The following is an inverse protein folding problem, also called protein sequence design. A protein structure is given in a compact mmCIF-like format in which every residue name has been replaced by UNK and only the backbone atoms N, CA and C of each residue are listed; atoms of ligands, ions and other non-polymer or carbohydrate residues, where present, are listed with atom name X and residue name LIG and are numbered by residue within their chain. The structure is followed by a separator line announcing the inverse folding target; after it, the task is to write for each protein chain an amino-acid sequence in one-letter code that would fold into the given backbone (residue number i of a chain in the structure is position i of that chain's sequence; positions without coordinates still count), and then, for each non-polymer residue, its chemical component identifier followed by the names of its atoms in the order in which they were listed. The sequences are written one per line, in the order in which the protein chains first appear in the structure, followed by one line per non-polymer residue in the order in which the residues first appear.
data_IF_725944952697
#
_entry.id   IF_725944952697
#
_cell.length_a   1.000
_cell.length_b   1.000
_cell.length_c   1.000
_cell.angle_alpha   90.00
_cell.angle_beta   90.00
_cell.angle_gamma   90.00
#
_symmetry.space_group_name_H-M   'P 1'
#
loop_
_entity.id
_entity.type
_entity.pdbx_description
1 polymer ?
#
# COMPACT_ATOMS: atom_id res chain seq x y z
N UNK A 1 -22.80 -0.48 -1.33
CA UNK A 1 -21.20 -0.63 -1.86
C UNK A 1 -20.44 -1.26 -1.46
N UNK A 2 -19.69 -2.17 -2.83
CA UNK A 2 -18.37 -3.23 -2.17
C UNK A 2 -17.75 -1.82 -1.57
N UNK A 3 -16.66 -3.22 -0.30
CA UNK A 3 -15.25 -2.35 -0.32
C UNK A 3 -14.71 -2.73 -1.23
N UNK A 4 -13.63 -1.50 -1.63
CA UNK A 4 -12.89 -1.48 -2.60
C UNK A 4 -11.43 -0.84 -2.25
N UNK A 5 -9.87 -1.56 -2.21
CA UNK A 5 -9.08 -0.77 -2.38
C UNK A 5 -7.91 -1.07 -3.33
N UNK A 6 -7.30 -0.70 -3.44
CA UNK A 6 -6.13 -0.86 -4.58
C UNK A 6 -4.73 -0.73 -4.55
N UNK A 7 -3.90 -0.83 -5.88
CA UNK A 7 -2.50 -0.49 -5.72
C UNK A 7 -1.97 -0.28 -6.99
N UNK A 8 -1.45 0.91 -7.10
CA UNK A 8 -0.74 1.12 -8.70
C UNK A 8 0.36 0.14 -8.72
N UNK A 9 0.80 0.04 -10.21
CA UNK A 9 1.48 -1.17 -10.92
C UNK A 9 2.64 -0.25 -11.52
N UNK A 10 3.30 -1.37 -12.25
CA UNK A 10 3.62 -0.67 -13.51
C UNK A 10 2.87 -0.63 -14.68
N UNK A 11 2.71 0.17 -15.20
CA UNK A 11 1.87 0.67 -16.13
C UNK A 11 0.88 0.24 -15.95
N UNK A 12 0.15 0.83 -14.89
CA UNK A 12 -1.57 -0.22 -14.39
C UNK A 12 -1.56 -0.01 -12.75
N UNK A 13 -2.81 -0.78 -13.03
CA UNK A 13 -3.46 -0.64 -11.52
C UNK A 13 -4.19 -1.80 -11.13
N UNK A 14 -3.51 -2.64 -9.82
CA UNK A 14 -4.50 -3.76 -9.33
C UNK A 14 -5.60 -3.27 -8.54
N UNK A 15 -6.80 -4.06 -8.49
CA UNK A 15 -8.24 -3.46 -7.67
C UNK A 15 -8.08 -4.70 -6.43
N UNK A 16 -9.13 -4.52 -5.72
CA UNK A 16 -9.49 -5.72 -4.95
C UNK A 16 -10.52 -5.29 -4.45
N UNK A 17 -11.17 -6.59 -4.62
CA UNK A 17 -12.99 -6.35 -3.26
C UNK A 17 -12.83 -7.59 -2.34
N UNK A 18 -13.31 -7.75 -1.31
CA UNK A 18 -13.46 -8.88 -0.52
C UNK A 18 -12.71 -10.54 -1.02
N UNK A 19 -13.84 -10.43 -2.15
CA UNK A 19 -13.46 -12.10 -3.10
C UNK A 19 -12.46 -11.85 -3.98
N UNK A 20 -12.46 -10.87 -4.61
CA UNK A 20 -11.56 -10.96 -6.06
C UNK A 20 -10.63 -9.62 -6.26
N UNK A 21 -9.71 -10.08 -6.81
CA UNK A 21 -8.92 -8.62 -7.75
C UNK A 21 -8.42 -8.97 -8.54
N UNK A 22 -8.46 -7.55 -9.60
CA UNK A 22 -7.92 -7.62 -10.79
C UNK A 22 -7.03 -6.89 -10.87
N UNK A 23 -6.11 -6.82 -11.74
CA UNK A 23 -4.80 -5.62 -12.44
C UNK A 23 -5.13 -5.68 -13.66
N UNK A 24 -5.31 -4.43 -14.22
CA UNK A 24 -5.11 -4.12 -15.84
C UNK A 24 -3.92 -2.99 -15.79
N UNK A 25 -3.27 -3.42 -16.91
CA UNK A 25 -1.93 -2.51 -17.52
C UNK A 25 -2.20 -2.50 -18.97
N UNK A 26 -1.59 -1.30 -19.24
CA UNK A 26 -1.48 -0.83 -20.53
C UNK A 26 -0.26 -1.30 -20.72
N UNK A 27 0.06 -2.36 -21.94
CA UNK A 27 1.07 -2.74 -22.90
C UNK A 27 1.86 -1.96 -23.65
N UNK A 28 2.71 -1.89 -24.25
CA UNK A 28 3.26 -1.13 -25.03
C UNK A 28 3.02 -0.96 -26.06
N UNK A 29 1.76 -2.18 -26.87
CA UNK A 29 1.11 -1.88 -27.97
C UNK A 29 -0.33 -1.26 -27.44
N UNK A 30 -0.14 -0.46 -26.73
CA UNK A 30 -1.33 0.64 -26.16
C UNK A 30 -2.71 -0.44 -25.45
N UNK A 31 -2.83 -1.43 -25.87
CA UNK A 31 -3.55 -1.81 -25.34
C UNK A 31 -4.17 -2.49 -24.12
N UNK A 32 -5.33 -2.48 -22.92
CA UNK A 32 -5.22 -2.81 -21.87
C UNK A 32 -5.90 -4.35 -21.34
N UNK A 33 -3.95 -4.81 -20.61
CA UNK A 33 -4.88 -6.03 -20.89
C UNK A 33 -5.00 -6.40 -18.84
N UNK A 34 -5.58 -7.41 -18.87
CA UNK A 34 -6.57 -7.64 -17.41
C UNK A 34 -6.11 -9.40 -17.16
N UNK A 35 -5.99 -9.07 -15.54
CA UNK A 35 -5.66 -11.04 -15.00
C UNK A 35 -6.87 -10.44 -13.90
N UNK A 36 -7.56 -11.59 -13.82
CA UNK A 36 -8.22 -11.64 -12.46
C UNK A 36 -8.12 -12.98 -12.05
N UNK A 37 -8.02 -12.74 -10.82
CA UNK A 37 -8.38 -14.01 -9.44
C UNK A 37 -9.10 -13.82 -8.25
N UNK A 38 -9.51 -15.42 -7.93
CA UNK A 38 -9.96 -15.16 -6.53
C UNK A 38 -9.51 -14.97 -5.17
N UNK A 39 -9.71 -14.31 -4.64
CA UNK A 39 -8.81 -13.99 -3.03
C UNK A 39 -9.90 -15.35 -2.17
N UNK A 40 -8.47 -16.23 -1.84
CA UNK A 40 -9.15 -17.15 -0.95
C UNK A 40 -8.59 -16.62 0.36
N UNK A 41 -9.04 -16.16 1.14
CA UNK A 41 -8.82 -15.59 2.56
C UNK A 41 -8.87 -16.59 3.65
N UNK A 42 -8.13 -16.34 4.55
CA UNK A 42 -7.39 -17.46 5.57
C UNK A 42 -8.97 -16.65 6.77
N UNK A 43 -8.70 -15.45 6.56
CA UNK A 43 -9.95 -14.81 7.67
C UNK A 43 -10.70 -15.47 7.40
N UNK A 44 -11.82 -16.03 6.07
CA UNK A 44 -13.24 -16.32 6.16
C UNK A 44 -13.10 -17.81 6.76
N UNK A 45 -12.13 -18.74 6.77
CA UNK A 45 -11.84 -20.08 7.73
C UNK A 45 -12.05 -20.01 9.19
N UNK A 46 -11.07 -18.82 9.83
CA UNK A 46 -10.44 -18.95 11.49
C UNK A 46 -11.26 -17.89 11.78
N UNK A 47 -12.48 -17.81 12.59
CA UNK A 47 -12.48 -16.72 13.48
C UNK A 47 -11.85 -16.02 14.54
N UNK A 48 -11.25 -16.53 14.62
CA UNK A 48 -10.03 -16.16 15.45
C UNK A 48 -8.76 -14.92 14.94
N UNK A 49 -8.76 -15.40 13.43
CA UNK A 49 -8.46 -14.28 12.83
C UNK A 49 -8.92 -13.09 12.45
N UNK A 50 -9.82 -12.65 12.94
CA UNK A 50 -10.58 -11.54 12.43
C UNK A 50 -10.40 -10.87 14.13
N UNK A 51 -9.84 -11.27 14.88
CA UNK A 51 -9.62 -10.58 16.00
C UNK A 51 -9.18 -8.89 15.72
N UNK A 52 -9.21 -8.05 16.62
CA UNK A 52 -8.53 -6.84 16.51
C UNK A 52 -7.01 -7.30 16.34
N UNK A 53 -6.25 -5.94 15.73
CA UNK A 53 -4.66 -6.32 15.52
C UNK A 53 -4.91 -7.46 14.38
N UNK A 54 -5.39 -8.53 15.00
CA UNK A 54 -4.47 -10.31 13.82
C UNK A 54 -5.39 -10.09 12.75
N UNK A 55 -6.30 -9.31 12.74
CA UNK A 55 -6.95 -8.94 11.07
C UNK A 55 -6.43 -8.23 10.77
N UNK A 56 -5.47 -7.37 11.00
CA UNK A 56 -4.95 -6.45 10.49
C UNK A 56 -3.14 -6.67 10.33
N UNK A 57 -2.79 -8.18 11.07
CA UNK A 57 -1.66 -8.29 10.00
C UNK A 57 -1.71 -9.49 9.21
N UNK A 58 -3.57 -9.92 9.36
CA UNK A 58 -3.20 -10.85 8.26
C UNK A 58 -4.19 -10.22 6.83
N UNK A 59 -4.65 -9.04 6.70
CA UNK A 59 -4.92 -8.38 5.85
C UNK A 59 -3.95 -8.01 5.32
N UNK A 60 -3.11 -7.25 5.97
CA UNK A 60 -1.89 -6.82 5.48
C UNK A 60 -0.47 -7.81 4.77
N UNK A 61 -0.59 -9.19 5.32
CA UNK A 61 -0.15 -10.21 4.71
C UNK A 61 -0.74 -10.67 3.49
N UNK A 62 -2.04 -10.87 3.44
CA UNK A 62 -3.12 -11.10 1.61
C UNK A 62 -2.24 -9.86 1.11
N UNK A 63 -2.60 -8.52 1.27
CA UNK A 63 -2.01 -7.50 0.53
C UNK A 63 -1.36 -7.32 -0.01
N UNK A 64 0.04 -7.89 1.03
CA UNK A 64 0.83 -8.21 0.46
C UNK A 64 1.63 -9.06 -0.45
N UNK A 65 0.63 -10.48 -0.28
CA UNK A 65 1.00 -11.19 -1.54
C UNK A 65 0.06 -11.00 -2.77
N UNK A 66 -1.03 -10.36 -2.71
CA UNK A 66 -1.69 -9.92 -4.29
C UNK A 66 -0.88 -8.64 -4.90
N UNK A 67 -0.05 -7.86 -4.02
CA UNK A 67 0.44 -6.73 -4.65
C UNK A 67 1.71 -7.18 -5.35
N UNK A 68 2.48 -8.04 -4.41
CA UNK A 68 3.49 -8.72 -4.83
C UNK A 68 3.60 -9.88 -6.89
N UNK A 69 2.41 -10.46 -6.29
CA UNK A 69 1.61 -10.80 -7.62
C UNK A 69 0.91 -10.00 -9.08
N UNK A 70 0.78 -9.11 -8.56
CA UNK A 70 0.27 -8.08 -9.69
C UNK A 70 1.14 -6.98 -9.86
N UNK A 71 2.16 -6.71 -8.88
CA UNK A 71 3.69 -6.06 -9.77
C UNK A 71 4.35 -7.09 -10.77
N UNK A 72 4.19 -8.28 -10.60
CA UNK A 72 4.89 -8.91 -11.11
C UNK A 72 4.69 -9.56 -12.98
N UNK A 73 3.17 -9.56 -12.36
CA UNK A 73 1.95 -9.85 -13.40
C UNK A 73 2.09 -8.46 -14.51
N UNK A 74 2.52 -7.03 -13.65
CA UNK A 74 2.62 -6.25 -14.57
C UNK A 74 3.93 -5.83 -15.05
N UNK A 75 5.05 -6.23 -14.51
CA UNK A 75 6.59 -6.41 -14.65
C UNK A 75 6.36 -6.83 -16.05
N UNK A 76 5.96 -8.05 -16.12
CA UNK A 76 5.83 -8.70 -17.62
C UNK A 76 5.58 -8.33 -18.56
N UNK A 77 3.86 -7.74 -18.62
CA UNK A 77 3.69 -7.07 -19.41
C UNK A 77 3.91 -5.85 -20.34
N UNK A 78 4.61 -5.10 -18.94
CA UNK A 78 5.70 -3.12 -19.12
C UNK A 78 6.55 -3.84 -20.21
N UNK A 79 7.44 -5.35 -19.79
CA UNK A 79 8.83 -5.52 -20.41
C UNK A 79 8.13 -6.42 -22.08
N UNK A 80 7.23 -6.73 -22.46
CA UNK A 80 6.44 -7.24 -23.75
C UNK A 80 6.93 -6.43 -25.02
N UNK A 81 8.41 -6.84 -25.75
CA UNK A 81 8.13 -6.48 -26.91
C UNK A 81 6.78 -5.78 -28.12
N UNK A 82 6.90 -4.97 -28.59
CA UNK A 82 5.40 -4.69 -29.23
C UNK A 82 5.52 -6.40 -30.49
N UNK A 83 4.02 -6.68 -30.09
CA UNK A 83 4.14 -7.90 -31.12
C UNK A 83 3.97 -9.19 -30.42
N UNK A 84 4.73 -9.24 -28.94
CA UNK A 84 5.07 -10.31 -28.47
C UNK A 84 3.28 -10.88 -28.01
N UNK A 85 3.48 -12.69 -27.79
CA UNK A 85 2.18 -13.49 -27.21
C UNK A 85 2.08 -13.57 -26.03
N UNK A 86 0.77 -12.42 -25.75
CA UNK A 86 0.21 -12.35 -24.19
C UNK A 86 0.51 -13.52 -23.53
N UNK A 87 0.93 -14.94 -23.78
CA UNK A 87 1.00 -16.00 -23.03
C UNK A 87 2.11 -16.32 -22.46
N UNK A 88 3.67 -15.41 -23.28
CA UNK A 88 4.73 -14.85 -22.63
C UNK A 88 5.03 -14.21 -21.82
N UNK A 89 3.97 -13.27 -21.13
CA UNK A 89 3.96 -12.38 -20.01
C UNK A 89 3.64 -13.31 -18.95
N UNK A 90 3.03 -14.41 -18.94
CA UNK A 90 2.62 -15.47 -17.54
C UNK A 90 4.51 -16.35 -17.56
N UNK A 91 5.29 -16.22 -18.39
CA UNK A 91 6.48 -16.60 -18.10
C UNK A 91 7.09 -15.47 -16.92
N UNK A 92 6.85 -16.15 -15.59
CA UNK A 92 7.61 -15.87 -14.57
C UNK A 92 8.80 -15.39 -14.16
N UNK A 93 9.08 -13.94 -14.09
CA UNK A 93 10.51 -13.83 -13.78
C UNK A 93 10.90 -14.98 -12.47
N UNK A 94 12.97 -15.27 -12.81
CA UNK A 94 13.67 -15.54 -12.63
C UNK A 94 12.99 -15.54 -11.13
N UNK A 95 12.56 -16.80 -9.79
CA UNK A 95 12.36 -16.73 -8.32
C UNK A 95 13.55 -16.36 -7.82
N UNK A 96 14.77 -16.82 -8.22
CA UNK A 96 16.27 -15.99 -7.65
C UNK A 96 16.26 -14.93 -7.71
N UNK A 97 15.79 -13.99 -9.16
CA UNK A 97 16.04 -12.83 -9.29
C UNK A 97 15.21 -11.69 -8.25
N UNK A 98 13.96 -12.14 -8.64
CA UNK A 98 13.15 -12.02 -7.96
C UNK A 98 13.07 -11.56 -6.17
N UNK A 99 13.84 -12.73 -5.74
CA UNK A 99 14.12 -12.90 -3.79
C UNK A 99 15.47 -11.99 -4.08
N UNK A 100 15.86 -11.96 -4.95
CA UNK A 100 17.40 -10.84 -5.07
C UNK A 100 17.32 -9.90 -4.62
N UNK A 101 16.79 -9.12 -5.45
CA UNK A 101 15.67 -7.61 -5.54
C UNK A 101 15.06 -7.36 -3.90
N UNK A 102 14.02 -8.35 -3.84
CA UNK A 102 13.83 -8.12 -2.31
C UNK A 102 14.52 -8.31 -1.26
N UNK A 103 15.44 -8.90 -1.56
CA UNK A 103 16.94 -8.95 -0.13
C UNK A 103 17.81 -7.70 -0.01
N UNK A 104 17.75 -7.07 -1.59
CA UNK A 104 18.42 -5.87 -2.09
C UNK A 104 17.67 -4.53 -1.13
N UNK A 105 16.46 -4.59 -1.49
CA UNK A 105 15.39 -3.45 -1.27
C UNK A 105 15.18 -3.48 0.22
N UNK A 106 14.76 -5.02 1.00
CA UNK A 106 14.81 -4.88 2.56
C UNK A 106 15.95 -4.44 2.60
N UNK A 107 17.39 -4.62 2.79
CA UNK A 107 18.94 -3.85 3.22
C UNK A 107 18.84 -2.82 3.30
N UNK A 108 18.44 -2.08 2.33
CA UNK A 108 18.30 -0.43 1.90
C UNK A 108 17.34 0.04 3.12
N UNK A 109 16.43 -0.58 2.65
CA UNK A 109 15.30 0.04 3.67
C UNK A 109 15.68 -0.03 5.13
N UNK A 110 16.18 -1.20 5.39
CA UNK A 110 16.75 -1.30 7.44
C UNK A 110 17.86 -0.44 7.22
N UNK A 111 18.89 -0.60 6.49
CA UNK A 111 19.87 0.84 6.69
C UNK A 111 19.46 1.74 6.56
N UNK A 112 18.40 2.26 5.43
CA UNK A 112 18.21 3.81 5.22
C UNK A 112 17.12 4.29 6.60
N UNK A 113 16.29 3.42 7.00
CA UNK A 113 15.03 3.56 7.74
C UNK A 113 15.30 3.21 9.42
N UNK A 114 16.10 2.31 9.80
CA UNK A 114 16.82 1.42 11.09
C UNK A 114 18.26 2.18 11.06
N UNK A 115 19.41 1.61 10.57
CA UNK A 115 20.29 2.23 11.29
C UNK A 115 20.61 3.63 11.03
N UNK A 116 20.33 4.28 9.96
CA UNK A 116 20.99 5.55 9.84
C UNK A 116 20.32 6.50 10.81
N UNK A 117 18.53 6.12 10.80
CA UNK A 117 18.29 7.15 12.63
C UNK A 117 19.32 6.67 13.58
N UNK A 118 19.23 5.68 13.89
CA UNK A 118 20.02 5.03 14.87
C UNK A 118 21.52 5.73 15.52
N UNK A 119 22.03 5.53 14.27
CA UNK A 119 23.68 6.26 14.16
C UNK A 119 23.62 7.66 14.25
N UNK A 120 22.64 8.61 13.34
CA UNK A 120 22.78 10.35 13.96
C UNK A 120 22.36 10.56 15.54
N UNK A 121 21.15 9.37 15.98
CA UNK A 121 20.27 9.70 17.57
C UNK A 121 21.58 9.40 18.39
N UNK A 122 22.97 8.41 18.09
CA UNK A 122 23.53 8.25 18.85
C UNK A 122 24.78 9.43 19.27
N UNK A 123 24.93 10.20 17.62
CA UNK A 123 26.31 11.00 17.81
C UNK A 123 25.48 12.27 18.57
N UNK A 124 24.11 12.26 18.87
CA UNK A 124 23.49 13.58 20.20
C UNK A 124 23.77 13.30 21.42
N UNK A 125 24.21 13.98 22.55
CA UNK A 125 23.84 14.17 23.68
C UNK A 125 23.19 13.99 24.00
N UNK A 126 22.10 12.55 24.33
CA UNK A 126 21.15 12.19 24.87
C UNK A 126 21.11 11.19 25.50
N UNK A 127 20.51 11.42 26.86
CA UNK A 127 20.87 10.53 27.92
C UNK A 127 20.38 9.43 28.45
N UNK A 128 18.61 10.30 28.19
CA UNK A 128 17.35 9.40 28.87
C UNK A 128 16.82 8.59 27.63
N UNK A 129 16.77 7.07 28.19
CA UNK A 129 16.51 6.00 26.79
C UNK A 129 15.16 6.61 25.91
N UNK A 130 14.56 6.99 26.80
CA UNK A 130 12.59 7.75 26.34
C UNK A 130 13.05 8.44 25.47
N UNK A 131 13.82 9.83 25.68
CA UNK A 131 14.34 10.84 24.81
C UNK A 131 14.72 10.58 23.37
N UNK A 132 15.98 9.12 23.46
CA UNK A 132 16.66 9.16 22.67
C UNK A 132 15.34 7.88 21.51
N UNK A 133 14.51 7.01 22.04
CA UNK A 133 13.37 6.93 20.98
C UNK A 133 12.67 7.75 19.92
N UNK A 134 11.98 9.12 20.91
CA UNK A 134 11.21 9.89 20.27
C UNK A 134 11.99 10.51 19.06
N UNK A 135 13.44 11.00 19.54
CA UNK A 135 14.07 11.49 18.25
C UNK A 135 14.78 10.66 17.45
N UNK A 136 15.24 9.80 17.67
CA UNK A 136 15.53 8.29 16.72
C UNK A 136 13.91 8.36 16.12
N UNK A 137 13.08 8.59 16.26
CA UNK A 137 11.63 8.14 15.70
C UNK A 137 11.22 9.45 14.49
N UNK A 138 11.82 10.91 15.37
CA UNK A 138 11.50 12.01 14.96
C UNK A 138 12.32 12.18 13.51
N UNK A 139 14.01 11.44 13.33
CA UNK A 139 14.91 11.68 12.68
C UNK A 139 14.53 10.59 11.46
N UNK A 140 13.35 9.74 11.70
CA UNK A 140 12.91 8.04 11.06
C UNK A 140 11.89 8.78 10.38
N UNK A 141 11.11 9.77 10.65
CA UNK A 141 10.14 10.26 9.50
C UNK A 141 10.59 11.55 9.10
N UNK A 142 11.14 11.82 9.31
CA UNK A 142 12.21 12.82 8.38
C UNK A 142 12.75 12.55 7.27
N UNK A 143 13.83 11.02 7.91
CA UNK A 143 14.42 10.30 6.54
C UNK A 143 13.14 9.80 5.30
N UNK A 144 12.26 9.48 5.80
CA UNK A 144 11.29 9.23 5.65
C UNK A 144 10.34 10.03 4.08
N UNK A 145 9.99 11.02 4.44
CA UNK A 145 9.46 12.33 4.19
C UNK A 145 10.51 12.90 3.41
N UNK A 146 12.06 12.87 3.50
CA UNK A 146 12.48 13.12 1.90
C UNK A 146 13.16 12.13 1.23
N UNK A 147 12.93 10.72 1.59
CA UNK A 147 12.94 9.79 0.70
C UNK A 147 12.23 9.46 -0.42
N UNK A 148 10.38 10.12 0.15
CA UNK A 148 9.52 10.02 -0.76
C UNK A 148 9.56 11.29 -1.63
N UNK A 149 10.48 12.47 -0.87
CA UNK A 149 10.48 13.77 -1.88
C UNK A 149 10.87 13.88 -2.93
N UNK A 150 12.59 12.83 -2.47
CA UNK A 150 13.21 12.35 -3.90
C UNK A 150 13.17 11.75 -4.53
N UNK A 151 12.48 10.40 -4.22
CA UNK A 151 11.79 9.20 -5.54
C UNK A 151 10.83 10.06 -6.39
N UNK A 152 9.98 10.95 -5.52
CA UNK A 152 8.58 11.30 -6.43
C UNK A 152 9.05 12.54 -7.52
N UNK A 153 10.96 12.94 -8.04
CA UNK A 153 11.41 13.65 -8.35
C UNK A 153 11.34 12.94 -9.55
N UNK A 154 11.54 11.47 -9.89
CA UNK A 154 12.26 10.31 -10.71
C UNK A 154 10.66 10.29 -11.31
N UNK A 155 11.49 10.24 -12.95
CA UNK A 155 10.47 10.44 -14.38
C UNK A 155 9.24 8.83 -13.92
N UNK A 156 10.15 8.01 -13.81
CA UNK A 156 9.98 6.13 -13.78
C UNK A 156 8.70 6.27 -12.36
N UNK A 157 9.37 6.58 -11.30
CA UNK A 157 8.07 6.76 -10.08
C UNK A 157 7.02 7.69 -10.30
N UNK A 158 7.54 8.86 -11.11
CA UNK A 158 6.56 9.87 -11.17
C UNK A 158 5.36 9.23 -11.86
N UNK A 159 5.72 8.05 -12.92
CA UNK A 159 4.27 7.71 -13.62
C UNK A 159 3.24 6.70 -12.86
N UNK A 160 4.09 6.10 -12.13
CA UNK A 160 3.59 5.18 -10.89
C UNK A 160 2.71 6.04 -10.24
N UNK A 161 3.27 7.33 -9.68
CA UNK A 161 2.20 7.80 -8.92
C UNK A 161 1.23 8.48 -9.53
N UNK A 162 1.10 8.62 -11.00
CA UNK A 162 -0.18 9.07 -12.01
C UNK A 162 -0.90 7.89 -11.98
N UNK A 163 -0.89 6.33 -11.73
CA UNK A 163 -1.38 5.56 -11.61
C UNK A 163 -1.78 5.28 -10.24
N UNK A 164 -1.27 5.93 -9.32
CA UNK A 164 -1.71 5.78 -7.82
C UNK A 164 -2.97 6.54 -7.70
N UNK A 165 -3.02 7.78 -8.33
CA UNK A 165 -3.51 9.00 -8.53
C UNK A 165 -5.01 8.43 -9.08
N UNK A 166 -5.02 7.71 -10.48
CA UNK A 166 -5.93 7.29 -10.71
C UNK A 166 -6.85 6.30 -10.11
N UNK A 167 -6.09 5.45 -9.31
CA UNK A 167 -6.41 4.53 -8.37
C UNK A 167 -7.29 5.44 -7.51
N UNK A 168 -7.20 6.61 -6.80
CA UNK A 168 -8.10 7.22 -5.88
C UNK A 168 -8.85 7.73 -6.42
N UNK A 169 -8.95 8.30 -7.95
CA UNK A 169 -9.41 8.65 -8.09
C UNK A 169 -10.98 7.95 -8.73
N UNK A 170 -10.65 6.86 -9.06
CA UNK A 170 -11.61 5.84 -9.67
C UNK A 170 -12.20 5.41 -8.26
N UNK A 171 -11.70 5.02 -6.90
CA UNK A 171 -12.46 4.72 -5.91
C UNK A 171 -13.34 5.94 -4.97
N UNK A 172 -12.87 6.47 -5.06
CA UNK A 172 -13.68 8.47 -4.85
C UNK A 172 -14.80 8.37 -5.77
N UNK A 173 -14.62 8.19 -7.06
CA UNK A 173 -15.71 7.94 -8.05
C UNK A 173 -16.87 7.03 -7.82
N UNK A 174 -16.63 6.04 -7.65
CA UNK A 174 -17.55 4.85 -7.18
C UNK A 174 -17.76 5.17 -6.15
N UNK A 175 -17.55 5.42 -5.06
CA UNK A 175 -17.87 5.75 -3.54
C UNK A 175 -18.82 6.77 -3.71
N UNK A 176 -18.44 7.78 -4.79
CA UNK A 176 -19.67 8.56 -4.58
C UNK A 176 -20.83 8.10 -5.50
N UNK A 177 -20.85 7.05 -6.01
CA UNK A 177 -22.11 6.62 -6.72
C UNK A 177 -22.20 7.25 -8.85
N UNK A 178 -21.15 7.82 -8.83
CA UNK A 178 -20.95 8.66 -10.13
C UNK A 178 -20.72 7.42 -11.24
N UNK A 179 -21.03 7.92 -12.21
CA UNK A 179 -20.28 7.23 -13.90
C UNK A 179 -18.74 7.32 -13.83
N UNK A 180 -18.42 5.38 -13.89
CA UNK A 180 -17.29 5.76 -14.03
C UNK A 180 -16.35 5.37 -15.69
N UNK A 181 -16.56 6.97 -15.54
CA UNK A 181 -15.83 7.35 -17.36
C UNK A 181 -15.04 8.07 -17.07
N UNK A 182 -13.60 8.47 -17.54
CA UNK A 182 -12.16 9.11 -17.66
C UNK A 182 -12.70 10.54 -17.29
N UNK A 183 -13.38 11.09 -17.88
CA UNK A 183 -13.85 12.54 -17.57
C UNK A 183 -14.62 12.82 -16.31
N UNK A 184 -15.37 12.37 -15.89
CA UNK A 184 -16.27 11.79 -14.70
C UNK A 184 -15.07 12.14 -13.27
N UNK A 185 -14.35 10.66 -13.46
CA UNK A 185 -13.40 10.48 -12.33
C UNK A 185 -12.56 11.68 -12.43
N UNK A 186 -11.97 11.92 -13.56
CA UNK A 186 -11.03 13.15 -13.65
C UNK A 186 -11.08 13.90 -12.43
N UNK A 187 -12.22 14.60 -12.06
CA UNK A 187 -12.60 15.66 -11.45
C UNK A 187 -12.92 15.14 -9.82
N UNK A 188 -12.38 14.27 -9.30
CA UNK A 188 -12.18 13.57 -8.21
C UNK A 188 -10.73 13.74 -7.73
N UNK A 189 -10.92 13.68 -6.32
CA UNK A 189 -9.52 13.82 -5.42
C UNK A 189 -8.56 12.51 -5.58
N UNK A 190 -7.28 13.07 -5.68
CA UNK A 190 -5.96 12.47 -5.93
C UNK A 190 -6.30 11.61 -4.29
N UNK A 191 -6.73 12.27 -2.99
CA UNK A 191 -6.90 11.90 -1.80
C UNK A 191 -7.60 10.65 -1.45
N UNK A 192 -7.31 9.85 -0.87
CA UNK A 192 -7.86 9.07 -0.13
C UNK A 192 -7.68 8.64 1.23
N UNK A 193 -8.52 8.13 1.98
CA UNK A 193 -8.45 7.96 3.98
C UNK A 193 -7.84 7.00 4.15
N UNK A 194 -8.39 5.04 3.16
CA UNK A 194 -7.60 4.71 2.92
C UNK A 194 -6.54 4.07 2.35
N UNK A 195 -5.67 4.89 2.20
CA UNK A 195 -4.57 4.57 1.56
C UNK A 195 -3.24 4.19 2.22
N UNK A 196 -2.17 3.39 1.61
CA UNK A 196 -1.02 2.73 2.17
C UNK A 196 -0.21 4.00 3.10
N UNK A 197 0.26 4.42 1.61
CA UNK A 197 1.44 5.44 2.36
C UNK A 197 0.77 6.32 3.10
N UNK A 198 -0.97 6.19 4.00
CA UNK A 198 -0.65 7.23 5.47
C UNK A 198 -0.59 6.17 6.54
N UNK A 199 -0.85 4.18 5.82
CA UNK A 199 -0.80 3.25 6.81
C UNK A 199 0.61 3.69 7.42
N UNK A 200 1.52 3.47 6.33
CA UNK A 200 2.56 3.54 6.48
C UNK A 200 3.66 4.53 7.75
N UNK A 201 2.77 6.03 7.39
CA UNK A 201 3.15 6.95 8.54
C UNK A 201 2.74 6.57 10.02
N UNK A 202 1.43 6.22 10.07
CA UNK A 202 0.72 5.68 11.22
C UNK A 202 1.70 4.64 11.56
N UNK A 203 2.17 3.51 11.04
CA UNK A 203 3.32 2.29 11.51
C UNK A 203 4.30 3.02 11.80
N UNK A 204 5.03 4.18 11.69
CA UNK A 204 5.92 4.60 12.34
C UNK A 204 5.50 5.75 13.63
N UNK A 205 4.67 6.62 13.47
CA UNK A 205 4.22 7.11 14.59
C UNK A 205 4.19 5.75 16.09
N UNK A 206 3.42 5.06 15.55
CA UNK A 206 2.82 4.24 16.52
C UNK A 206 4.06 3.17 16.79
N UNK A 207 5.23 3.12 16.19
CA UNK A 207 6.09 2.55 16.62
C UNK A 207 7.12 3.30 17.55
N UNK A 208 6.99 4.48 17.64
CA UNK A 208 7.68 5.59 18.18
C UNK A 208 7.15 4.86 19.59
N UNK A 209 5.96 5.11 19.60
CA UNK A 209 5.32 5.73 21.19
C UNK A 209 5.40 4.17 21.58
N UNK A 210 5.25 2.84 20.75
CA UNK A 210 5.18 1.51 21.49
C UNK A 210 7.05 1.40 22.32
N UNK A 211 8.04 1.68 21.34
CA UNK A 211 9.17 1.09 21.55
C UNK A 211 9.64 2.46 22.89
N UNK A 212 8.98 3.63 23.11
CA UNK A 212 9.37 4.45 23.96
C UNK A 212 9.09 4.02 25.41
N UNK A 213 8.29 3.15 25.25
CA UNK A 213 8.32 2.50 26.64
C UNK A 213 9.25 1.39 26.84
N UNK A 214 9.42 0.89 26.25
CA UNK A 214 10.90 -0.25 26.64
C UNK A 214 12.13 0.56 26.80
N UNK A 215 12.44 1.13 25.74
CA UNK A 215 13.69 2.33 26.28
C UNK A 215 15.18 1.66 25.55
N UNK A 216 15.82 1.62 25.65
CA UNK A 216 17.22 0.52 25.35
C UNK A 216 17.89 -0.24 26.03
N UNK A 217 17.27 -1.56 25.73
CA UNK A 217 17.29 -2.68 26.33
C UNK A 217 18.41 -3.48 25.63
N UNK A 218 19.32 -4.09 26.02
CA UNK A 218 20.42 -5.08 25.64
C UNK A 218 20.37 -5.41 24.25
N UNK A 219 21.19 -5.39 23.45
CA UNK A 219 21.07 -5.32 21.79
C UNK A 219 20.25 -7.28 20.99
N UNK A 220 20.32 -8.17 22.18
CA UNK A 220 19.19 -9.10 21.43
C UNK A 220 17.83 -9.11 22.13
N UNK A 221 17.93 -8.33 23.18
CA UNK A 221 16.14 -7.84 23.34
C UNK A 221 15.56 -7.20 22.21
N UNK A 222 16.69 -5.98 22.12
CA UNK A 222 16.17 -4.67 21.43
C UNK A 222 15.54 -5.70 19.89
N UNK A 223 16.70 -6.92 19.14
CA UNK A 223 15.93 -7.36 18.10
C UNK A 223 14.63 -7.98 18.55
N UNK A 224 14.86 -8.67 19.19
CA UNK A 224 13.70 -9.83 19.46
C UNK A 224 11.92 -8.96 19.87
N UNK A 225 12.12 -7.80 20.48
CA UNK A 225 11.27 -6.90 20.83
C UNK A 225 10.86 -6.36 19.31
N UNK A 226 11.59 -5.89 18.27
CA UNK A 226 11.22 -5.34 16.72
C UNK A 226 10.92 -6.53 16.09
N UNK A 227 10.85 -7.74 16.25
CA UNK A 227 10.47 -8.90 15.08
C UNK A 227 8.83 -9.39 16.22
N UNK A 228 8.67 -9.42 17.50
CA UNK A 228 7.70 -9.18 18.29
C UNK A 228 6.69 -8.34 17.97
N UNK A 229 7.11 -7.11 18.39
CA UNK A 229 5.89 -5.76 18.40
C UNK A 229 5.88 -5.50 16.29
N UNK A 230 6.30 -5.74 15.58
CA UNK A 230 6.06 -4.99 14.44
C UNK A 230 4.63 -5.60 13.81
N UNK A 231 4.50 -7.07 13.99
CA UNK A 231 2.99 -7.59 13.59
C UNK A 231 1.85 -6.57 14.70
N UNK A 232 2.38 -6.48 16.07
CA UNK A 232 1.56 -5.30 17.02
C UNK A 232 1.14 -4.15 16.53
N UNK A 233 2.35 -3.49 15.94
CA UNK A 233 2.26 -1.87 15.46
C UNK A 233 2.03 -2.14 13.93
N UNK A 234 2.13 -2.66 13.35
CA UNK A 234 0.93 -3.18 11.31
C UNK A 234 0.13 -3.18 12.24
N UNK A 235 -0.56 -4.35 12.84
CA UNK A 235 -2.20 -4.49 13.00
C UNK A 235 -2.57 -3.19 14.41
N UNK A 236 -2.27 -2.53 15.10
CA UNK A 236 -2.79 -0.99 15.47
C UNK A 236 -2.98 -0.51 14.57
N UNK A 237 -1.98 0.21 13.29
CA UNK A 237 -2.03 1.05 12.28
C UNK A 237 -3.29 0.63 11.43
N UNK A 238 -3.38 -1.04 10.84
CA UNK A 238 -4.33 -0.98 10.33
C UNK A 238 -5.51 -0.75 11.22
N UNK A 239 -5.70 -1.01 12.37
CA UNK A 239 -7.21 -0.64 12.51
C UNK A 239 -7.42 1.03 13.16
N UNK A 240 -6.08 1.73 13.10
CA UNK A 240 -6.63 3.17 13.45
C UNK A 240 -6.91 3.27 11.64
N UNK A 241 -6.49 3.39 10.63
CA UNK A 241 -6.71 3.57 9.37
C UNK A 241 -8.26 3.11 8.89
N UNK A 242 -8.53 1.61 9.19
CA UNK A 242 -10.15 1.21 9.27
C UNK A 242 -11.10 1.86 9.92
N UNK A 243 -10.53 2.42 11.46
CA UNK A 243 -11.52 2.99 12.36
C UNK A 243 -11.81 4.60 11.07
N UNK A 244 -11.04 5.22 10.63
CA UNK A 244 -10.98 6.28 10.22
C UNK A 244 -11.64 6.37 8.68
N UNK A 245 -11.57 5.11 8.25
CA UNK A 245 -13.00 4.90 6.99
C UNK A 245 -14.08 4.74 7.36
N UNK A 246 -14.38 4.76 8.44
CA UNK A 246 -15.72 4.58 8.69
C UNK A 246 -16.07 6.18 9.33
N UNK A 247 -15.33 6.70 10.00
CA UNK A 247 -15.69 8.14 10.63
C UNK A 247 -14.81 9.03 9.88
N UNK A 248 -15.35 9.42 9.35
CA UNK A 248 -15.22 10.68 8.30
C UNK A 248 -15.61 11.85 9.03
N UNK A 249 -15.44 12.22 10.52
CA UNK A 249 -15.79 13.77 11.37
C UNK A 249 -14.57 14.50 11.10
N UNK A 250 -14.71 15.59 11.48
CA UNK A 250 -13.72 17.04 11.57
C UNK A 250 -12.11 16.17 12.34
N UNK A 251 -12.57 15.72 13.86
CA UNK A 251 -11.51 15.61 14.72
C UNK A 251 -10.56 14.19 14.01
N UNK A 252 -11.13 13.22 13.00
CA UNK A 252 -10.65 11.93 12.96
C UNK A 252 -9.69 12.26 11.94
N UNK A 253 -10.10 13.02 10.84
CA UNK A 253 -9.99 13.44 9.83
C UNK A 253 -8.50 14.93 9.80
N UNK A 254 -8.63 15.75 11.06
CA UNK A 254 -7.50 16.45 11.70
C UNK A 254 -6.29 15.68 11.94
N UNK A 255 -6.82 13.87 13.02
CA UNK A 255 -5.85 13.07 13.50
C UNK A 255 -4.88 12.73 12.23
N UNK A 256 -5.78 12.24 10.86
CA UNK A 256 -5.32 12.06 9.81
C UNK A 256 -4.70 13.05 8.88
N UNK A 257 -4.68 13.98 9.31
CA UNK A 257 -4.23 14.98 8.17
C UNK A 257 -2.89 15.28 7.68
N UNK A 258 -1.94 14.55 8.44
CA UNK A 258 -0.10 14.35 8.18
C UNK A 258 0.27 13.28 7.45
N UNK A 259 -1.06 12.07 7.55
CA UNK A 259 -1.06 10.97 6.34
C UNK A 259 -1.55 11.38 4.85
N UNK A 260 -3.04 11.75 4.70
CA UNK A 260 -3.08 12.61 4.06
C UNK A 260 -2.92 13.34 3.21
N UNK A 261 -1.39 14.63 3.92
CA UNK A 261 -0.56 15.05 3.61
C UNK A 261 0.48 14.69 2.49
N UNK A 262 1.09 13.46 2.80
CA UNK A 262 1.74 12.76 2.17
C UNK A 262 1.57 12.11 1.33
N UNK A 263 -0.06 11.70 0.41
CA UNK A 263 -0.03 11.70 -0.54
C UNK A 263 -0.23 11.96 -1.66
N UNK A 264 0.23 13.47 -1.36
CA UNK A 264 0.78 14.79 -2.01
C UNK A 264 2.25 14.27 -2.44
N UNK A 265 2.93 13.72 -1.79
CA UNK A 265 4.01 13.61 -2.12
C UNK A 265 4.37 11.99 -3.63
N UNK A 266 3.09 11.04 -3.10
CA UNK A 266 3.29 9.96 -3.72
C UNK A 266 2.17 9.55 -4.59
N UNK A 267 1.22 10.71 -4.74
CA UNK A 267 0.06 10.82 -5.98
C UNK A 267 0.05 11.88 -7.22
N UNK A 268 0.29 12.17 -8.55
CA UNK A 268 0.16 12.53 -9.52
C UNK A 268 -0.98 12.93 -10.48
N UNK A 269 -1.69 13.92 -10.93
CA UNK A 269 -2.64 13.96 -11.60
C UNK A 269 -2.42 12.67 -12.74
N UNK A 270 -3.18 11.87 -13.24
CA UNK A 270 -3.37 11.03 -14.45
C UNK A 270 -3.86 11.46 -15.42
N UNK A 271 -3.45 11.06 -16.38
CA UNK A 271 -3.55 11.44 -17.87
C UNK A 271 -5.06 10.49 -17.99
N UNK A 272 -5.81 10.59 -18.91
CA UNK A 272 -7.73 10.00 -18.53
C UNK A 272 -6.64 8.63 -19.53
N UNK A 273 -6.35 8.29 -20.36
CA UNK A 273 -5.51 6.98 -20.93
C UNK A 273 -5.45 6.26 -19.34
N UNK A 274 -4.69 6.44 -18.63
CA UNK A 274 -4.49 6.55 -17.17
C UNK A 274 -5.94 5.73 -16.35
N UNK A 275 -6.77 6.83 -16.53
CA UNK A 275 -7.56 6.91 -15.50
C UNK A 275 -9.13 5.49 -16.46
N UNK A 276 -8.29 5.37 -17.92
CA UNK A 276 -9.31 4.39 -18.54
C UNK A 276 -8.56 3.22 -17.87
N UNK A 277 -7.60 2.85 -17.54
CA UNK A 277 -6.66 1.57 -17.45
C UNK A 277 -7.06 1.21 -15.64
N UNK A 278 -7.44 2.07 -14.95
CA UNK A 278 -7.87 2.39 -13.49
C UNK A 278 -9.51 2.06 -13.37
N UNK A 279 -10.09 2.66 -14.30
CA UNK A 279 -11.75 2.39 -14.56
C UNK A 279 -11.83 0.60 -14.42
N UNK A 280 -10.85 -0.02 -15.56
CA UNK A 280 -11.19 -1.43 -16.17
C UNK A 280 -10.73 -2.44 -15.34
N UNK A 281 -9.70 -1.95 -14.09
CA UNK A 281 -9.39 -2.88 -13.21
C UNK A 281 -10.48 -2.94 -11.93
N UNK A 282 -11.28 -1.80 -11.66
CA UNK A 282 -12.24 -1.10 -11.13
C UNK A 282 -13.56 -2.15 -11.41
N UNK A 283 -14.02 -1.97 -12.93
CA UNK A 283 -14.72 -2.65 -13.39
C UNK A 283 -15.07 -4.18 -13.36
N UNK A 284 -14.02 -5.09 -13.43
CA UNK A 284 -13.78 -6.04 -13.65
C UNK A 284 -13.59 -6.44 -11.77
N UNK A 285 -13.52 -5.86 -11.39
CA UNK A 285 -13.37 -6.28 -9.35
C UNK A 285 -14.81 -6.38 -9.60
N UNK A 286 -15.66 -5.36 -9.81
CA UNK A 286 -17.45 -5.56 -9.32
C UNK A 286 -18.28 -6.25 -9.99
N UNK A 287 -17.50 -6.55 -11.51
CA UNK A 287 -18.24 -7.66 -12.11
C UNK A 287 -18.11 -8.94 -11.46
N UNK A 288 -16.71 -8.97 -11.13
CA UNK A 288 -16.65 -10.50 -10.66
C UNK A 288 -17.82 -10.66 -9.20
N UNK A 289 -17.34 -9.72 -8.28
CA UNK A 289 -18.45 -9.90 -6.67
C UNK A 289 -19.73 -9.83 -7.33
N UNK A 290 -20.18 -9.24 -8.14
CA UNK A 290 -21.27 -9.18 -8.31
C UNK A 290 -22.06 -10.59 -8.75
N UNK A 291 -21.35 -11.21 -9.76
CA UNK A 291 -21.50 -12.66 -10.02
C UNK A 291 -21.48 -13.84 -9.11
N UNK A 292 -20.54 -13.36 -8.44
CA UNK A 292 -20.01 -14.37 -7.05
C UNK A 292 -21.41 -14.48 -6.15
N UNK A 293 -22.52 -14.24 -6.32
CA UNK A 293 -23.85 -14.02 -5.52
C UNK A 293 -23.45 -14.35 -4.07
N UNK A 294 -22.39 -14.41 -3.45
CA UNK A 294 -21.88 -14.64 -2.02
C UNK A 294 -22.04 -13.35 -1.75
N UNK A 295 -22.71 -12.93 -0.94
CA UNK A 295 -22.23 -12.26 0.64
C UNK A 295 -21.57 -12.66 1.35
N UNK A 296 -20.15 -12.60 0.85
CA UNK A 296 -18.94 -12.39 1.64
C UNK A 296 -18.85 -11.83 2.94
N UNK A 297 -19.38 -12.16 3.77
CA UNK A 297 -19.94 -11.59 4.88
C UNK A 297 -18.24 -10.70 5.05
N UNK A 298 -18.54 -9.32 5.68
CA UNK A 298 -17.63 -8.43 5.46
C UNK A 298 -16.34 -8.71 6.50
N UNK A 299 -15.47 -9.45 5.42
CA UNK A 299 -14.27 -9.62 6.78
C UNK A 299 -13.47 -9.06 6.58
N UNK A 300 -13.48 -7.73 5.76
CA UNK A 300 -12.89 -6.77 6.01
C UNK A 300 -13.37 -4.96 6.15
N UNK A 301 -14.83 -5.07 6.49
CA UNK A 301 -15.68 -4.16 7.18
C UNK A 301 -14.91 -3.49 8.47
#
# INVERSE_FOLDING_TARGET
MTNVGGQAVLEGVMMRSPGNWAVAVRTPAGVIAQVTRPIESRMARHRWLRLPVVRGVMALGESLAIGFRALAISANYAAQEEGADPAEAEKELSRGALVFAFLIAIGFAVALFKVTPGLITEALPIKSGGWFVIVEGLIRVTIFVLYLSLISLLPDLRRVFQYHGAEHKAINAYEAGEELKPETVQRFSLIHPRCGTAFLLWVMVIAVFVFAFFGRPSWYWLIAERILLLPVIAGLAYEVIRFAGKHQNRVVMTILAPGLWLQRLTTREPSLDQLEVSIRALQEVLELESKSGESLVEVMA
#
